data_IF_841294650927
#
_entry.id   IF_841294650927
#
_cell.length_a   1.000
_cell.length_b   1.000
_cell.length_c   1.000
_cell.angle_alpha   90.00
_cell.angle_beta   90.00
_cell.angle_gamma   90.00
#
_symmetry.space_group_name_H-M   'P 1'
#
loop_
_entity.id
_entity.type
_entity.pdbx_description
1 polymer ?
#
# COMPACT_ATOMS: atom_id res chain seq x y z
N UNK A 1 10.06 -5.39 1.16
CA UNK A 1 9.58 -4.58 2.06
C UNK A 1 8.91 -3.05 1.11
N UNK A 2 8.15 -2.36 1.21
CA UNK A 2 7.71 -1.24 1.01
C UNK A 2 7.96 -0.47 1.69
N UNK A 3 8.92 0.81 1.51
CA UNK A 3 9.46 1.22 2.53
C UNK A 3 7.98 2.38 3.42
N UNK A 4 6.41 2.40 2.57
CA UNK A 4 5.83 3.24 3.64
C UNK A 4 5.01 2.05 4.27
N UNK A 5 5.25 0.78 4.25
CA UNK A 5 4.43 -0.38 5.01
C UNK A 5 5.42 0.03 5.77
N UNK A 6 6.62 -0.05 5.80
CA UNK A 6 7.55 -0.15 6.96
C UNK A 6 7.58 1.24 7.77
N UNK A 7 7.56 2.55 7.01
CA UNK A 7 6.98 3.73 7.85
C UNK A 7 5.90 3.09 9.22
N UNK A 8 4.69 3.04 8.19
CA UNK A 8 3.52 2.72 8.76
C UNK A 8 3.46 1.57 10.05
N UNK A 9 4.95 -0.01 10.15
CA UNK A 9 5.01 -0.76 11.56
C UNK A 9 5.41 0.06 12.16
N UNK A 10 6.54 0.65 11.61
CA UNK A 10 7.34 1.31 13.00
C UNK A 10 6.34 2.58 14.29
N UNK A 11 5.83 2.70 12.92
CA UNK A 11 4.67 4.04 13.66
C UNK A 11 3.71 3.50 14.33
N UNK A 12 3.31 2.40 14.15
CA UNK A 12 2.56 1.60 15.12
C UNK A 12 3.13 1.10 16.28
N UNK A 13 4.34 1.06 16.80
CA UNK A 13 5.47 0.52 18.12
C UNK A 13 5.22 1.89 19.11
N UNK A 14 4.58 1.68 20.28
CA UNK A 14 5.17 2.60 21.31
C UNK A 14 6.62 2.28 21.98
N UNK A 15 7.15 0.98 22.34
CA UNK A 15 8.12 0.69 22.73
C UNK A 15 9.16 0.57 22.54
N UNK A 16 10.19 1.40 22.76
CA UNK A 16 11.30 1.63 21.98
C UNK A 16 12.15 0.43 22.06
N UNK A 17 12.46 -0.56 22.79
CA UNK A 17 12.89 -1.42 22.35
C UNK A 17 11.70 -2.60 21.61
N UNK A 18 10.80 -2.64 21.51
CA UNK A 18 10.10 -3.33 20.50
C UNK A 18 10.69 -2.40 18.89
N UNK A 19 10.58 -1.29 19.02
CA UNK A 19 10.63 -0.84 17.65
C UNK A 19 12.03 -0.69 17.11
N UNK A 20 13.08 -1.02 18.04
CA UNK A 20 14.47 -1.24 17.54
C UNK A 20 14.63 -2.72 17.17
N UNK A 21 14.21 -3.57 17.79
CA UNK A 21 14.24 -5.24 17.69
C UNK A 21 12.90 -5.28 15.63
N UNK A 22 12.29 -5.10 15.77
CA UNK A 22 11.52 -4.93 14.64
C UNK A 22 12.19 -3.69 13.53
N UNK A 23 12.67 -2.99 13.72
CA UNK A 23 13.64 -2.01 12.62
C UNK A 23 14.76 -3.37 12.14
N UNK A 24 15.05 -3.67 12.80
CA UNK A 24 16.54 -4.71 12.39
C UNK A 24 16.02 -5.66 12.06
N UNK A 25 15.11 -6.62 12.37
CA UNK A 25 14.46 -7.69 11.78
C UNK A 25 13.71 -7.36 10.44
N UNK A 26 13.02 -6.49 10.52
CA UNK A 26 12.54 -5.92 8.39
C UNK A 26 13.89 -5.31 7.88
N UNK A 27 14.83 -4.98 8.27
CA UNK A 27 15.60 -4.36 7.16
C UNK A 27 16.28 -5.31 6.62
N UNK A 28 15.98 -6.89 7.10
CA UNK A 28 16.90 -7.72 6.24
C UNK A 28 15.93 -8.91 5.28
N UNK A 29 14.82 -7.53 4.93
CA UNK A 29 14.10 -7.90 3.61
C UNK A 29 14.75 -7.02 2.76
N UNK A 30 14.36 -7.36 1.40
CA UNK A 30 14.46 -6.63 0.17
C UNK A 30 13.87 -5.57 0.31
N UNK A 31 14.17 -4.01 -0.19
CA UNK A 31 13.54 -2.69 0.27
C UNK A 31 13.25 -2.01 -0.82
N UNK A 32 11.79 -1.98 -0.63
CA UNK A 32 11.13 -1.08 -1.95
C UNK A 32 10.80 0.30 -1.65
N UNK A 33 11.61 0.89 -2.57
CA UNK A 33 10.75 2.50 -2.59
C UNK A 33 9.22 2.43 -3.81
N UNK A 34 7.89 2.97 -2.96
CA UNK A 34 6.84 2.81 -2.98
C UNK A 34 6.20 4.05 -4.08
N UNK A 35 6.92 5.44 -3.70
CA UNK A 35 6.98 6.46 -3.88
C UNK A 35 7.60 6.92 -5.01
N UNK A 36 8.18 6.58 -5.61
CA UNK A 36 9.28 7.11 -6.86
C UNK A 36 8.95 8.19 -7.80
N UNK A 37 9.87 8.32 -8.56
CA UNK A 37 9.44 9.18 -9.69
C UNK A 37 8.11 8.90 -10.64
N UNK A 38 7.28 9.89 -10.70
CA UNK A 38 5.94 9.50 -11.75
C UNK A 38 4.82 8.63 -11.07
N UNK A 39 5.28 8.18 -9.42
CA UNK A 39 3.67 7.25 -9.26
C UNK A 39 2.73 8.88 -8.78
N UNK A 40 3.31 9.93 -7.67
CA UNK A 40 2.54 11.01 -7.63
C UNK A 40 1.04 10.99 -8.86
N UNK A 41 1.39 11.44 -10.33
CA UNK A 41 0.36 11.42 -11.22
C UNK A 41 -0.34 10.52 -11.06
N UNK A 42 0.01 9.02 -11.07
CA UNK A 42 -0.72 7.65 -11.23
C UNK A 42 -1.50 7.85 -10.12
N UNK A 43 -0.98 7.56 -8.52
CA UNK A 43 -1.58 7.79 -7.56
C UNK A 43 -2.84 8.54 -7.90
N UNK A 44 -2.87 10.14 -8.35
CA UNK A 44 -3.83 11.26 -8.23
C UNK A 44 -5.00 10.77 -9.53
N UNK A 45 -4.11 9.73 -10.11
CA UNK A 45 -5.40 9.36 -11.73
C UNK A 45 -5.96 7.99 -11.08
N UNK A 46 -5.65 7.40 -10.42
CA UNK A 46 -6.66 6.31 -9.34
C UNK A 46 -6.93 6.78 -8.29
N UNK A 47 -6.65 7.64 -7.76
CA UNK A 47 -7.70 8.85 -6.55
C UNK A 47 -8.70 8.96 -7.50
N UNK A 48 -8.70 9.54 -8.56
CA UNK A 48 -9.92 10.59 -9.37
C UNK A 48 -11.04 9.64 -10.13
N UNK A 49 -10.03 8.10 -10.34
CA UNK A 49 -10.85 7.70 -10.97
C UNK A 49 -12.06 6.70 -10.09
N UNK A 50 -11.75 6.41 -8.73
CA UNK A 50 -12.65 5.95 -7.93
C UNK A 50 -13.07 7.06 -7.08
N UNK A 51 -12.96 8.50 -7.11
CA UNK A 51 -14.30 9.24 -6.38
C UNK A 51 -14.92 9.67 -8.24
N UNK A 52 -14.50 9.76 -8.87
CA UNK A 52 -15.72 9.92 -10.11
C UNK A 52 -16.65 8.97 -10.07
N UNK A 53 -16.60 7.28 -9.48
CA UNK A 53 -17.68 6.31 -9.53
C UNK A 53 -18.25 6.59 -7.71
N UNK A 54 -17.70 8.07 -7.55
CA UNK A 54 -18.33 8.20 -5.23
C UNK A 54 -17.70 7.06 -4.34
N UNK A 55 -16.30 6.82 -4.71
CA UNK A 55 -15.82 6.03 -4.04
C UNK A 55 -14.67 7.19 -3.61
N UNK A 56 -14.58 7.35 -2.03
CA UNK A 56 -13.15 8.09 -1.92
C UNK A 56 -12.69 7.18 -0.50
N UNK A 57 -11.22 6.97 -0.89
CA UNK A 57 -9.96 5.94 -0.30
C UNK A 57 -9.48 7.65 0.86
N UNK A 58 -9.60 6.74 2.37
CA UNK A 58 -9.57 7.88 3.49
C UNK A 58 -7.70 8.21 3.13
N UNK A 59 -6.74 6.99 3.31
CA UNK A 59 -5.42 7.37 3.09
C UNK A 59 -4.65 7.32 2.16
N UNK A 60 -4.13 7.95 1.79
CA UNK A 60 -3.12 8.33 0.40
C UNK A 60 -1.95 7.40 0.41
N UNK A 61 -1.47 7.08 1.68
CA UNK A 61 -0.78 5.47 1.69
C UNK A 61 -1.54 4.56 0.89
N UNK A 62 -2.30 4.11 1.25
CA UNK A 62 -3.37 2.77 0.32
C UNK A 62 -3.45 2.88 -0.84
N UNK A 63 -3.86 4.59 -1.02
CA UNK A 63 -3.44 4.81 -2.73
C UNK A 63 -2.03 4.65 -3.17
N UNK A 64 -1.01 5.15 -2.65
CA UNK A 64 0.29 4.69 -2.89
C UNK A 64 0.44 3.02 -2.94
N UNK A 65 0.20 2.52 -2.05
CA UNK A 65 0.58 1.10 -2.06
C UNK A 65 -0.34 0.27 -3.39
N UNK A 66 -1.39 0.82 -3.19
CA UNK A 66 -2.25 0.03 -4.58
C UNK A 66 -1.74 0.40 -5.92
N UNK A 67 -1.66 1.38 -5.81
CA UNK A 67 -1.36 2.47 -7.34
C UNK A 67 0.47 1.49 -7.38
N UNK A 68 1.35 1.00 -6.53
CA UNK A 68 2.55 0.63 -6.84
C UNK A 68 2.07 -0.82 -6.95
N UNK A 69 1.39 -1.53 -6.58
CA UNK A 69 0.95 -3.02 -7.02
C UNK A 69 0.24 -3.63 -8.46
N UNK A 70 -0.78 -2.33 -9.17
CA UNK A 70 -1.26 -2.41 -10.07
C UNK A 70 0.07 -2.25 -10.94
N UNK A 71 0.72 -0.84 -10.69
CA UNK A 71 1.83 -0.87 -12.15
C UNK A 71 3.05 -1.59 -11.96
N UNK A 72 3.34 -2.47 -11.12
CA UNK A 72 4.08 -3.32 -11.51
C UNK A 72 3.69 -5.00 -11.18
N UNK A 73 2.15 -4.89 -11.19
CA UNK A 73 1.45 -6.51 -11.27
C UNK A 73 1.84 -7.24 -10.38
N UNK A 74 1.86 -7.11 -8.99
CA UNK A 74 2.57 -7.57 -7.84
C UNK A 74 0.87 -8.22 -7.15
N UNK A 75 0.39 -9.08 -6.70
CA UNK A 75 -0.52 -9.31 -5.59
C UNK A 75 -0.30 -8.50 -4.27
N UNK A 76 -1.66 -8.09 -4.10
CA UNK A 76 -1.33 -7.27 -2.86
C UNK A 76 -2.02 -8.20 -1.60
N UNK A 77 -1.23 -8.67 -0.76
CA UNK A 77 -2.18 -9.18 0.28
C UNK A 77 -2.68 -8.13 1.48
N UNK A 78 -3.96 -8.24 2.23
CA UNK A 78 -4.33 -7.09 2.39
C UNK A 78 -5.71 -7.63 3.31
N UNK A 79 -5.79 -7.01 4.18
CA UNK A 79 -7.15 -7.48 5.45
C UNK A 79 -7.75 -6.46 5.68
N UNK A 80 -7.77 -5.12 4.91
CA UNK A 80 -8.22 -3.59 4.78
C UNK A 80 -9.44 -3.07 3.61
N UNK A 81 -9.97 -3.50 3.91
CA UNK A 81 -11.77 -3.08 2.84
C UNK A 81 -11.13 -2.11 1.96
N UNK A 82 -10.51 -1.05 2.47
CA UNK A 82 -10.09 0.46 1.25
C UNK A 82 -9.43 -0.02 0.64
N UNK A 83 -8.82 -1.81 -0.05
CA UNK A 83 -8.55 -1.74 -0.96
C UNK A 83 -9.44 -3.00 -2.03
N UNK A 84 -10.24 -2.92 -1.65
CA UNK A 84 -11.84 -3.93 -1.98
C UNK A 84 -11.92 -2.67 -3.82
N UNK A 85 -12.16 -1.56 -3.28
CA UNK A 85 -12.40 -0.52 -4.59
C UNK A 85 -11.40 -0.84 -5.67
N UNK A 86 -10.11 -0.74 -5.36
CA UNK A 86 -8.97 -1.12 -6.52
C UNK A 86 -9.08 -2.51 -7.15
N UNK A 87 -9.10 -3.21 -6.32
CA UNK A 87 -9.58 -4.89 -6.99
C UNK A 87 -10.88 -4.20 -7.94
N UNK A 88 -11.93 -3.60 -7.75
CA UNK A 88 -12.97 -3.85 -8.23
C UNK A 88 -13.10 -3.25 -9.28
N UNK A 89 -11.90 -1.96 -9.87
CA UNK A 89 -12.22 -1.16 -10.72
C UNK A 89 -11.00 -0.63 -11.05
N UNK A 90 -9.73 -1.06 -10.37
CA UNK A 90 -8.39 -0.33 -10.86
C UNK A 90 -7.42 -1.54 -11.35
N UNK A 91 -7.90 -2.91 -11.34
CA UNK A 91 -6.91 -3.92 -11.44
C UNK A 91 -6.20 -4.32 -10.31
N UNK A 92 -6.04 -4.10 -9.30
CA UNK A 92 -4.96 -4.51 -8.69
C UNK A 92 -5.63 -6.42 -8.17
N UNK A 93 -4.41 -7.21 -7.77
CA UNK A 93 -4.39 -8.55 -7.75
C UNK A 93 -4.99 -8.59 -6.10
N UNK A 94 -5.67 -9.48 -5.59
CA UNK A 94 -6.02 -9.90 -4.41
C UNK A 94 -4.91 -11.14 -4.35
N UNK A 95 -3.99 -11.19 -3.13
CA UNK A 95 -2.92 -12.62 -2.95
C UNK A 95 -4.10 -13.11 -2.18
N UNK A 96 -4.93 -12.73 -1.52
CA UNK A 96 -5.89 -13.95 -0.61
C UNK A 96 -6.85 -14.49 -1.95
N UNK A 97 -7.52 -16.31 -2.40
CA UNK A 97 -8.45 -16.19 -3.29
C UNK A 97 -9.94 -15.76 -2.66
N UNK A 98 -10.77 -15.61 -3.55
CA UNK A 98 -12.14 -15.77 -3.09
C UNK A 98 -12.55 -16.68 -2.78
N UNK A 99 -13.56 -16.09 -1.35
CA UNK A 99 -13.52 -17.71 -0.39
C UNK A 99 -15.58 -17.52 -0.75
#
# INVERSE_FOLDING_TARGET
MGDLIFLQILKGIRDDREYHTTKQSLMTLDQLELFGKGMPEQCAENYRTLRKKGITVRKTTDVIIATFCIEQRIPLLFTDRDFIPFVDHLGLISALPET
#
